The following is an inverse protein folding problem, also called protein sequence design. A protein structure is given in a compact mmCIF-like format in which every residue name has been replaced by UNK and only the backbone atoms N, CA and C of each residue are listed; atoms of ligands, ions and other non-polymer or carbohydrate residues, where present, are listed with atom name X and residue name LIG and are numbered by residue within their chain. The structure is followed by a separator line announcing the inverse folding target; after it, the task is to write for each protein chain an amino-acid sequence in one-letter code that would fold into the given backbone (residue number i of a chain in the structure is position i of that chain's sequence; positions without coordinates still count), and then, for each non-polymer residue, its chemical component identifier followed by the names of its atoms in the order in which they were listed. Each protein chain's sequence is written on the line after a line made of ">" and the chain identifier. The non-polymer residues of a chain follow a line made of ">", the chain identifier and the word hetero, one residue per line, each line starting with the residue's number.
data_IF_199617792551
#
_entry.id   IF_199617792551
#
_cell.length_a   1.000
_cell.length_b   1.000
_cell.length_c   1.000
_cell.angle_alpha   90.00
_cell.angle_beta   90.00
_cell.angle_gamma   90.00
#
_symmetry.space_group_name_H-M   'P 1'
#
loop_
_entity.id
_entity.type
_entity.pdbx_description
1 polymer ?
#
# COMPACT_ATOMS: atom_id res chain seq x y z
N UNK A 1 52.02 7.39 14.17
CA UNK A 1 50.99 6.82 14.93
C UNK A 1 50.04 7.34 14.03
N UNK A 2 49.02 6.46 13.30
CA UNK A 2 48.02 6.87 12.13
C UNK A 2 46.60 7.02 13.34
N UNK A 3 46.22 8.26 12.92
CA UNK A 3 44.71 8.36 13.21
C UNK A 3 43.81 7.72 12.63
N UNK A 4 43.35 6.47 12.66
CA UNK A 4 42.46 5.91 11.93
C UNK A 4 40.70 6.39 12.27
N UNK A 5 40.31 7.70 11.62
CA UNK A 5 38.98 7.93 11.60
C UNK A 5 38.18 6.97 11.25
N UNK A 6 37.35 6.44 11.92
CA UNK A 6 35.90 5.70 11.41
C UNK A 6 34.57 6.45 11.18
N UNK A 7 34.94 6.32 9.89
CA UNK A 7 33.62 7.13 9.00
C UNK A 7 32.50 5.94 8.83
N UNK A 8 31.81 6.41 10.39
CA UNK A 8 30.32 6.03 10.42
C UNK A 8 29.71 6.02 8.94
N UNK A 9 29.74 4.73 8.20
CA UNK A 9 28.78 4.69 7.06
C UNK A 9 27.11 5.17 8.06
N UNK A 10 26.85 6.44 7.01
CA UNK A 10 24.93 6.64 7.19
C UNK A 10 24.67 5.60 6.06
N UNK A 11 24.24 4.73 6.84
CA UNK A 11 22.45 3.82 6.25
C UNK A 11 21.69 4.54 5.41
N UNK A 12 21.97 4.81 4.27
CA UNK A 12 21.17 5.59 3.29
C UNK A 12 19.53 5.36 4.19
N UNK A 13 18.88 6.32 4.80
CA UNK A 13 17.70 6.50 5.12
C UNK A 13 16.46 5.79 3.93
N UNK A 14 15.44 4.78 3.85
CA UNK A 14 15.16 4.36 2.82
C UNK A 14 14.29 5.35 2.26
N UNK A 15 14.04 6.08 0.90
CA UNK A 15 13.15 6.74 0.69
C UNK A 15 11.90 6.51 1.28
N UNK A 16 11.41 7.32 1.91
CA UNK A 16 10.62 7.62 3.06
C UNK A 16 9.48 8.08 2.20
N UNK A 17 8.83 7.65 1.70
CA UNK A 17 8.01 7.85 0.26
C UNK A 17 6.59 7.70 0.78
N UNK A 18 5.61 8.24 0.46
CA UNK A 18 3.82 7.73 0.53
C UNK A 18 3.60 8.24 -1.00
N UNK A 19 3.22 6.83 -1.70
CA UNK A 19 2.59 6.91 -2.76
C UNK A 19 0.77 6.69 -2.50
N UNK A 20 0.16 7.47 -3.62
CA UNK A 20 -0.81 7.35 -3.42
C UNK A 20 -1.79 7.22 -5.10
N UNK A 21 -2.64 6.37 -5.22
CA UNK A 21 -2.94 6.07 -6.79
C UNK A 21 -4.25 6.86 -6.72
N UNK A 22 -4.73 7.45 -5.84
CA UNK A 22 -5.93 8.55 -6.22
C UNK A 22 -5.84 9.56 -5.22
N UNK A 23 -6.57 10.65 -5.42
CA UNK A 23 -6.69 11.63 -4.26
C UNK A 23 -8.27 11.02 -3.28
N UNK A 24 -8.39 11.38 -1.77
CA UNK A 24 -9.30 11.14 -1.15
C UNK A 24 -10.87 11.70 -1.78
N UNK A 25 -10.28 12.50 -2.14
CA UNK A 25 -11.92 13.35 -3.17
C UNK A 25 -12.49 12.49 -3.90
N UNK A 26 -12.05 11.92 -4.73
CA UNK A 26 -12.49 10.89 -5.42
C UNK A 26 -13.35 9.77 -4.92
N UNK A 27 -12.92 8.74 -3.85
CA UNK A 27 -14.63 8.08 -3.38
C UNK A 27 -15.11 9.17 -2.85
N UNK A 28 -14.99 10.82 -2.52
CA UNK A 28 -16.19 11.52 -1.58
C UNK A 28 -17.28 11.93 -2.88
N UNK A 29 -16.35 11.71 -4.29
CA UNK A 29 -17.08 11.60 -5.06
C UNK A 29 -18.02 10.71 -6.07
N UNK A 30 -18.00 9.76 -5.33
CA UNK A 30 -18.46 8.52 -5.34
C UNK A 30 -17.62 7.50 -6.74
N UNK A 31 -16.38 7.67 -6.94
CA UNK A 31 -15.28 7.04 -7.83
C UNK A 31 -15.25 5.70 -7.08
N UNK A 32 -15.85 4.96 -6.86
CA UNK A 32 -15.51 3.48 -6.16
C UNK A 32 -14.70 2.30 -7.44
N UNK A 33 -14.65 2.82 -8.58
CA UNK A 33 -14.31 1.68 -9.63
C UNK A 33 -13.38 2.48 -10.14
N UNK A 34 -11.54 1.95 -10.29
CA UNK A 34 -10.60 1.83 -11.11
C UNK A 34 -10.04 0.88 -11.40
N UNK A 35 -9.38 0.82 -12.54
CA UNK A 35 -8.47 0.33 -12.93
C UNK A 35 -6.90 -0.13 -12.91
N UNK A 36 -6.91 0.26 -11.04
CA UNK A 36 -5.57 0.35 -10.56
C UNK A 36 -5.05 -1.36 -9.60
N UNK A 37 -4.49 -2.06 -10.53
CA UNK A 37 -4.46 -3.78 -9.76
C UNK A 37 -3.44 -3.59 -8.79
N UNK A 38 -3.55 -4.50 -7.42
CA UNK A 38 -2.47 -4.65 -6.72
C UNK A 38 -0.90 -5.02 -6.51
N UNK A 39 -1.03 -5.99 -7.82
CA UNK A 39 0.21 -5.94 -8.58
C UNK A 39 1.24 -4.36 -9.01
N UNK A 40 0.40 -3.28 -9.28
CA UNK A 40 0.72 -2.45 -9.67
C UNK A 40 1.44 -1.70 -8.05
N UNK A 41 0.19 -1.37 -7.22
CA UNK A 41 0.30 -0.80 -5.35
C UNK A 41 1.65 -1.43 -5.09
N UNK A 42 1.84 -3.22 -5.01
CA UNK A 42 2.81 -3.34 -4.51
C UNK A 42 4.64 -2.79 -4.90
N UNK A 43 4.38 -2.18 -6.07
CA UNK A 43 5.98 -1.58 -6.72
C UNK A 43 6.50 -0.68 -6.01
N UNK A 44 5.14 0.17 -5.28
CA UNK A 44 5.51 1.30 -4.59
C UNK A 44 5.56 1.32 -2.42
N UNK A 45 5.59 -0.47 -2.43
CA UNK A 45 5.75 -0.17 -1.04
C UNK A 45 5.10 -1.69 -0.16
N UNK A 46 5.63 -2.01 0.77
CA UNK A 46 5.12 -3.47 1.40
C UNK A 46 3.99 -3.16 2.40
N UNK A 47 3.41 -1.63 2.76
CA UNK A 47 2.69 -1.14 4.33
C UNK A 47 1.94 -0.36 3.43
N UNK A 48 0.69 -0.75 3.72
CA UNK A 48 -0.29 0.61 3.08
C UNK A 48 -1.57 0.15 4.04
N UNK A 49 -2.84 0.94 3.09
CA UNK A 49 -4.33 0.45 3.50
C UNK A 49 -4.53 1.08 2.38
N UNK A 50 -5.95 1.24 2.46
CA UNK A 50 -7.00 1.47 1.56
C UNK A 50 -8.39 0.73 1.13
N UNK A 51 -8.99 0.16 -0.02
CA UNK A 51 -10.39 -0.58 0.19
C UNK A 51 -9.94 -1.12 -1.28
N UNK A 52 -10.81 -2.04 -1.95
CA UNK A 52 -11.62 -2.89 -2.96
C UNK A 52 -12.10 -1.78 -3.82
N UNK A 53 -12.14 -2.33 -5.00
CA UNK A 53 -13.22 -1.79 -5.84
C UNK A 53 -14.77 -1.71 -5.39
N UNK A 54 -15.82 -1.11 -5.44
CA UNK A 54 -17.29 -1.45 -4.87
C UNK A 54 -16.98 -1.30 -3.08
N UNK A 55 -16.43 -0.21 -3.18
CA UNK A 55 -15.68 -0.12 -1.42
C UNK A 55 -16.05 -1.99 -0.71
N UNK A 56 -15.59 -2.33 -1.39
CA UNK A 56 -15.86 -4.05 -0.68
C UNK A 56 -14.97 -4.41 0.55
N UNK A 57 -15.20 -3.41 1.35
CA UNK A 57 -14.29 -3.72 2.30
C UNK A 57 -12.68 -2.90 2.81
N UNK A 58 -12.21 -2.86 4.24
CA UNK A 58 -11.11 -2.41 4.27
C UNK A 58 -9.83 -3.22 3.42
N UNK A 59 -8.36 -2.68 2.98
CA UNK A 59 -7.63 -3.16 2.75
C UNK A 59 -6.73 -2.78 3.37
N UNK A 60 -5.85 -3.50 4.06
CA UNK A 60 -4.54 -3.67 4.94
C UNK A 60 -3.51 -4.22 3.75
N UNK A 61 -2.09 -3.71 3.92
CA UNK A 61 -0.97 -4.17 2.67
C UNK A 61 0.02 -4.33 4.45
N UNK A 62 0.36 -5.50 4.69
CA UNK A 62 1.90 -5.40 5.79
C UNK A 62 2.61 -6.95 5.26
N UNK A 63 3.56 -6.38 5.05
CA UNK A 63 5.22 -6.98 4.69
C UNK A 63 4.96 -7.42 2.93
N UNK A 64 4.06 -6.98 2.65
CA UNK A 64 3.80 -7.11 1.08
C UNK A 64 2.75 -8.38 0.94
N UNK A 65 2.19 -8.69 2.10
CA UNK A 65 0.92 -9.11 1.32
C UNK A 65 -0.33 -8.40 2.01
N UNK A 66 -1.59 -9.10 1.00
CA UNK A 66 -2.75 -7.91 1.24
C UNK A 66 -3.90 -8.87 1.98
N UNK A 67 -4.59 -7.94 2.74
CA UNK A 67 -5.55 -8.99 3.40
C UNK A 67 -6.84 -7.68 3.37
N UNK A 68 -7.96 -8.40 3.10
CA UNK A 68 -9.39 -7.62 3.20
C UNK A 68 -10.24 -7.83 4.47
N UNK A 69 -10.63 -6.84 5.03
CA UNK A 69 -11.69 -7.19 6.36
C UNK A 69 -12.60 -7.03 5.47
N UNK A 70 -14.06 -7.63 5.40
CA UNK A 70 -14.88 -7.54 5.01
C UNK A 70 -15.89 -6.83 5.87
N UNK A 71 -17.46 -6.18 5.38
CA UNK A 71 -18.58 -5.71 6.48
C UNK A 71 -18.86 -6.66 7.52
N UNK A 72 -18.38 -7.76 7.84
CA UNK A 72 -18.83 -9.18 8.04
C UNK A 72 -17.84 -9.35 9.36
N UNK A 73 -16.56 -8.19 8.98
CA UNK A 73 -15.21 -8.33 10.19
C UNK A 73 -14.64 -9.26 10.22
N UNK A 74 -14.77 -10.20 8.93
CA UNK A 74 -13.08 -10.80 8.42
C UNK A 74 -12.20 -10.96 7.93
N UNK A 75 -11.37 -10.64 8.13
CA UNK A 75 -9.73 -10.96 7.91
C UNK A 75 -9.70 -12.22 7.11
N UNK A 76 -9.31 -11.35 5.46
CA UNK A 76 -8.87 -12.76 4.15
C UNK A 76 -7.90 -12.24 3.90
N UNK A 77 -6.96 -13.06 3.77
CA UNK A 77 -5.51 -13.10 2.63
C UNK A 77 -6.16 -12.28 1.25
N UNK A 78 -6.23 -11.93 1.03
CA UNK A 78 -6.29 -11.62 -0.86
C UNK A 78 -5.31 -12.83 -1.80
N UNK A 79 -5.48 -13.33 -2.80
CA UNK A 79 -4.55 -14.14 -3.17
C UNK A 79 -4.55 -13.73 -4.78
N UNK A 80 -5.36 -13.16 -5.12
CA UNK A 80 -5.85 -12.81 -6.58
C UNK A 80 -5.21 -10.97 -6.46
N UNK A 81 -4.17 -11.16 -7.37
CA UNK A 81 -3.22 -9.47 -7.47
C UNK A 81 -3.64 -8.98 -8.97
N UNK A 82 -4.48 -9.12 -9.40
CA UNK A 82 -5.36 -8.63 -10.11
C UNK A 82 -6.98 -7.87 -10.19
N UNK A 83 -7.22 -8.02 -8.51
CA UNK A 83 -7.87 -7.70 -8.31
C UNK A 83 -7.40 -5.98 -7.93
N UNK A 84 -8.44 -5.05 -8.00
CA UNK A 84 -8.17 -3.22 -8.46
C UNK A 84 -8.66 -2.50 -7.24
N UNK A 85 -8.32 -1.62 -7.20
CA UNK A 85 -8.27 -0.39 -5.83
C UNK A 85 -8.71 0.77 -6.45
N UNK A 86 -9.71 1.74 -6.15
CA UNK A 86 -10.31 2.86 -6.25
C UNK A 86 -9.25 3.97 -5.40
N UNK A 87 -8.33 3.61 -4.33
CA UNK A 87 -7.86 4.04 -3.25
C UNK A 87 -7.08 3.37 -2.52
N UNK A 88 -5.45 3.64 -2.77
CA UNK A 88 -4.70 2.87 -2.10
C UNK A 88 -3.36 4.49 -1.69
#
# INVERSE_FOLDING_TARGET
>A
MERTTIRRSRKRRADNKVYLCAPVNSLVEGIYEQNIPFHEIRKHGDMGLGTFNDLDGEMMMVDGEIYRVGSDGKGNQVTDDDLCTPFA
#
